data_IF_644519276338
#
_entry.id   IF_644519276338
#
_cell.length_a   1.000
_cell.length_b   1.000
_cell.length_c   1.000
_cell.angle_alpha   90.00
_cell.angle_beta   90.00
_cell.angle_gamma   90.00
#
_symmetry.space_group_name_H-M   'P 1'
#
loop_
_entity.id
_entity.type
_entity.pdbx_description
1 polymer ?
#
# COMPACT_ATOMS: atom_id res chain seq x y z
N UNK A 1 4.14 7.68 -8.80
CA UNK A 1 5.35 8.05 -9.60
C UNK A 1 6.16 7.53 -10.57
N UNK A 2 5.61 7.65 -11.81
CA UNK A 2 6.62 6.28 -12.61
C UNK A 2 7.81 6.87 -13.44
N UNK A 3 8.59 5.91 -13.25
CA UNK A 3 10.11 6.84 -14.00
C UNK A 3 10.66 6.10 -14.91
N UNK A 4 10.54 6.19 -16.07
CA UNK A 4 11.05 5.12 -17.06
C UNK A 4 12.30 5.58 -18.03
N UNK A 5 13.45 5.06 -18.02
CA UNK A 5 14.82 4.94 -18.27
C UNK A 5 14.72 4.22 -19.72
N UNK A 6 14.58 5.12 -20.72
CA UNK A 6 14.14 4.48 -22.30
C UNK A 6 16.08 4.93 -22.83
N UNK A 7 16.47 3.63 -22.92
CA UNK A 7 17.78 3.76 -23.33
C UNK A 7 17.82 4.28 -25.28
N UNK A 8 18.24 5.70 -25.11
CA UNK A 8 17.98 6.23 -26.61
C UNK A 8 19.05 5.10 -27.12
N UNK A 9 19.08 4.43 -28.26
CA UNK A 9 20.64 4.00 -29.37
C UNK A 9 21.10 6.06 -29.66
N UNK A 10 22.35 5.24 -30.49
CA UNK A 10 23.13 7.05 -30.68
C UNK A 10 22.50 7.53 -32.27
N UNK A 11 22.65 8.69 -32.24
CA UNK A 11 22.14 8.78 -33.71
C UNK A 11 23.33 9.92 -34.20
N UNK A 12 24.13 9.42 -35.39
CA UNK A 12 25.70 9.59 -35.67
C UNK A 12 25.66 11.22 -36.14
N UNK A 13 26.80 11.98 -35.81
CA UNK A 13 27.33 13.24 -36.19
C UNK A 13 26.45 13.99 -37.30
N UNK A 14 26.53 14.92 -37.40
CA UNK A 14 27.12 16.20 -38.51
C UNK A 14 26.64 17.56 -37.93
N UNK A 15 27.90 18.06 -38.11
CA UNK A 15 28.70 19.24 -37.61
C UNK A 15 28.32 20.47 -38.12
N UNK A 16 28.27 21.31 -36.74
CA UNK A 16 28.60 23.29 -36.57
C UNK A 16 28.89 23.58 -38.18
N UNK A 17 28.01 25.39 -38.00
CA UNK A 17 28.83 26.38 -36.84
C UNK A 17 28.09 27.35 -36.73
N UNK A 18 28.52 27.80 -35.63
CA UNK A 18 27.66 29.14 -34.83
C UNK A 18 27.80 30.17 -35.09
N UNK A 19 27.10 31.25 -34.69
CA UNK A 19 28.11 32.34 -34.43
C UNK A 19 27.11 33.30 -33.03
N UNK A 20 28.74 33.42 -32.54
CA UNK A 20 28.50 35.28 -31.52
C UNK A 20 27.27 35.48 -30.61
N UNK A 21 27.87 35.90 -29.57
CA UNK A 21 27.30 36.69 -28.27
C UNK A 21 27.04 38.23 -28.79
N UNK A 22 26.02 38.72 -27.78
CA UNK A 22 25.69 39.92 -27.42
C UNK A 22 25.01 39.74 -26.45
N UNK A 23 25.72 40.54 -25.27
CA UNK A 23 25.08 40.63 -23.92
C UNK A 23 23.83 41.82 -23.71
N UNK A 24 23.24 41.67 -22.76
CA UNK A 24 22.36 43.04 -22.37
C UNK A 24 22.25 42.59 -20.57
N UNK A 25 22.44 43.93 -19.90
CA UNK A 25 22.16 43.84 -18.99
C UNK A 25 20.55 43.85 -18.41
N UNK A 26 20.73 43.40 -16.72
CA UNK A 26 19.20 43.84 -16.27
C UNK A 26 18.68 44.33 -15.41
N UNK A 27 17.63 44.68 -16.00
CA UNK A 27 16.70 46.07 -15.98
C UNK A 27 15.91 45.84 -14.38
N UNK A 28 16.04 46.73 -13.25
CA UNK A 28 15.42 46.17 -12.10
C UNK A 28 14.53 46.75 -12.07
N UNK A 29 13.59 46.11 -11.26
CA UNK A 29 11.82 46.85 -11.82
C UNK A 29 11.69 46.74 -9.85
N UNK A 30 11.16 47.72 -8.96
CA UNK A 30 10.81 47.66 -7.66
C UNK A 30 9.80 46.77 -7.24
N UNK A 31 10.12 46.82 -5.69
CA UNK A 31 8.60 46.23 -4.93
C UNK A 31 7.47 47.16 -4.76
N UNK A 32 5.99 46.11 -4.71
CA UNK A 32 5.23 47.03 -4.35
C UNK A 32 5.13 46.28 -3.04
N UNK A 33 4.99 46.76 -1.58
CA UNK A 33 4.46 46.27 -0.55
C UNK A 33 2.88 46.57 -0.41
N UNK A 34 2.40 45.51 -0.13
CA UNK A 34 0.91 45.68 0.64
C UNK A 34 0.96 44.93 1.62
N UNK A 35 1.09 45.90 2.84
CA UNK A 35 0.50 45.94 4.21
C UNK A 35 -0.68 45.57 3.57
N UNK A 36 -1.56 44.68 4.81
CA UNK A 36 -2.80 44.96 5.70
C UNK A 36 -3.11 43.76 6.52
N UNK A 37 -3.56 43.85 7.45
CA UNK A 37 -4.54 43.40 8.84
C UNK A 37 -3.68 42.10 9.21
N UNK A 38 -3.59 42.45 10.71
CA UNK A 38 -3.60 41.03 11.76
C UNK A 38 -5.32 41.87 12.38
N UNK A 39 -5.97 40.34 12.81
CA UNK A 39 -7.02 40.27 13.87
C UNK A 39 -6.37 38.96 14.54
N UNK A 40 -6.59 38.47 15.26
CA UNK A 40 -6.42 37.43 16.24
C UNK A 40 -7.11 36.01 16.73
N UNK A 41 -6.61 34.52 17.57
CA UNK A 41 -7.04 33.72 16.98
C UNK A 41 -7.97 33.58 18.42
N UNK A 42 -9.19 32.68 17.89
CA UNK A 42 -9.96 32.20 19.00
C UNK A 42 -9.63 30.82 19.62
N UNK A 43 -9.30 30.61 20.68
CA UNK A 43 -8.83 29.45 21.56
C UNK A 43 -10.19 28.93 22.14
N UNK A 44 -10.58 27.78 21.73
CA UNK A 44 -11.11 26.68 22.76
C UNK A 44 -11.06 25.44 22.32
N UNK A 45 -10.84 24.33 23.45
CA UNK A 45 -10.11 23.15 23.28
C UNK A 45 -11.84 22.11 23.50
N UNK A 46 -11.63 21.57 22.44
CA UNK A 46 -12.58 20.54 22.50
C UNK A 46 -12.56 19.04 23.33
N UNK A 47 -13.39 19.27 24.61
CA UNK A 47 -13.08 17.99 25.17
C UNK A 47 -13.47 16.28 24.67
N UNK A 48 -12.54 15.72 25.05
CA UNK A 48 -12.94 14.11 25.30
C UNK A 48 -14.21 13.68 25.80
N UNK A 49 -14.95 13.14 24.57
CA UNK A 49 -16.37 12.27 25.47
C UNK A 49 -15.98 10.95 26.05
N UNK A 50 -15.55 10.68 27.00
CA UNK A 50 -15.79 9.15 27.96
C UNK A 50 -16.99 8.71 27.57
N UNK A 51 -17.14 7.43 26.85
CA UNK A 51 -18.23 6.69 27.08
C UNK A 51 -18.24 5.63 27.75
N UNK A 52 -18.60 5.73 29.25
CA UNK A 52 -18.37 4.30 30.05
C UNK A 52 -19.37 3.38 29.01
N UNK A 53 -18.85 1.56 29.82
CA UNK A 53 -19.55 1.06 29.32
C UNK A 53 -20.27 0.50 30.71
N UNK A 54 -21.64 -0.20 30.62
CA UNK A 54 -22.19 -0.37 31.80
C UNK A 54 -22.19 -1.81 32.09
N UNK A 55 -21.37 -2.32 33.35
CA UNK A 55 -21.45 -3.38 33.73
C UNK A 55 -22.58 -4.17 34.04
N UNK A 56 -23.03 -5.44 33.59
CA UNK A 56 -24.37 -6.17 33.96
C UNK A 56 -23.59 -7.55 34.79
N UNK A 57 -23.97 -6.97 35.81
CA UNK A 57 -23.88 -8.54 36.50
C UNK A 57 -24.94 -9.05 36.77
N UNK A 58 -24.73 -10.08 36.51
CA UNK A 58 -25.96 -11.15 36.60
C UNK A 58 -25.60 -12.25 37.25
N UNK A 59 -26.07 -12.03 38.48
CA UNK A 59 -25.48 -13.53 39.79
C UNK A 59 -26.02 -14.58 39.21
N UNK A 60 -25.42 -15.60 39.82
CA UNK A 60 -25.58 -17.15 39.49
C UNK A 60 -26.55 -17.62 40.87
N UNK A 61 -27.22 -18.60 40.74
CA UNK A 61 -27.22 -19.49 41.53
C UNK A 61 -27.57 -21.11 41.39
N UNK A 62 -26.46 -21.72 42.59
CA UNK A 62 -26.34 -22.79 42.65
C UNK A 62 -27.73 -23.98 42.58
N UNK A 63 -27.39 -24.69 41.51
CA UNK A 63 -28.47 -26.39 42.09
C UNK A 63 -27.55 -26.97 41.88
N UNK A 64 -27.06 -28.19 42.67
CA UNK A 64 -26.34 -29.22 42.39
C UNK A 64 -27.90 -30.35 42.02
N UNK A 65 -26.75 -31.06 41.14
CA UNK A 65 -28.04 -31.95 40.38
C UNK A 65 -26.85 -33.19 40.26
N UNK A 66 -26.40 -34.23 40.38
CA UNK A 66 -26.30 -35.47 40.35
C UNK A 66 -25.72 -35.91 38.93
N UNK A 67 -24.48 -36.06 38.77
CA UNK A 67 -24.06 -37.03 37.85
C UNK A 67 -24.81 -38.24 37.58
N UNK A 68 -25.28 -38.15 36.20
CA UNK A 68 -25.78 -39.14 35.34
C UNK A 68 -25.27 -39.92 34.61
N UNK A 69 -24.24 -40.62 34.36
CA UNK A 69 -23.46 -40.79 32.83
C UNK A 69 -24.61 -41.68 32.03
N UNK A 70 -25.07 -41.57 31.54
CA UNK A 70 -25.59 -41.75 30.19
C UNK A 70 -25.16 -42.15 29.09
N UNK A 71 -24.38 -42.64 28.40
CA UNK A 71 -23.80 -43.02 27.81
C UNK A 71 -24.66 -43.92 26.61
N UNK A 72 -25.43 -42.80 25.76
CA UNK A 72 -25.82 -43.06 24.51
C UNK A 72 -24.90 -44.09 23.88
N UNK A 73 -25.48 -44.94 22.89
CA UNK A 73 -24.42 -45.83 21.90
C UNK A 73 -24.66 -44.84 20.69
N UNK A 74 -23.17 -44.73 20.54
CA UNK A 74 -23.15 -44.10 19.11
C UNK A 74 -24.11 -45.11 17.57
N UNK A 75 -23.94 -43.98 16.74
CA UNK A 75 -24.82 -44.49 15.73
C UNK A 75 -24.18 -45.53 14.80
N UNK A 76 -24.50 -47.04 14.81
CA UNK A 76 -23.64 -47.91 14.14
C UNK A 76 -23.78 -47.95 12.58
N UNK A 77 -24.40 -47.06 11.81
CA UNK A 77 -24.77 -46.74 10.76
C UNK A 77 -24.28 -45.61 9.83
N UNK A 78 -23.16 -45.84 8.71
CA UNK A 78 -22.61 -44.50 8.42
C UNK A 78 -23.66 -43.62 7.30
N UNK A 79 -25.38 -43.31 7.50
CA UNK A 79 -25.83 -42.54 6.88
C UNK A 79 -26.50 -41.78 7.93
N UNK A 80 -26.71 -42.72 9.46
CA UNK A 80 -26.72 -41.69 10.43
C UNK A 80 -25.60 -40.53 11.18
N UNK A 81 -24.54 -40.63 10.46
CA UNK A 81 -23.23 -40.22 10.63
C UNK A 81 -23.38 -38.66 9.77
N UNK A 82 -23.90 -39.24 8.90
CA UNK A 82 -24.09 -38.08 7.43
C UNK A 82 -25.17 -36.99 7.68
N UNK A 83 -26.08 -37.54 8.42
CA UNK A 83 -27.46 -36.76 8.40
C UNK A 83 -27.37 -35.67 9.82
N UNK A 84 -26.36 -36.08 10.19
CA UNK A 84 -25.82 -35.38 12.12
C UNK A 84 -24.91 -34.79 11.61
N UNK A 85 -23.85 -34.97 10.50
CA UNK A 85 -22.78 -33.51 9.73
C UNK A 85 -23.84 -32.77 9.60
N UNK A 86 -24.84 -32.93 8.79
CA UNK A 86 -25.31 -31.95 7.93
C UNK A 86 -26.03 -30.86 8.79
N UNK A 87 -26.43 -31.50 9.69
CA UNK A 87 -27.74 -30.59 11.04
C UNK A 87 -26.17 -29.35 11.92
N UNK A 88 -25.15 -30.64 12.08
CA UNK A 88 -24.07 -29.67 12.70
C UNK A 88 -23.73 -28.14 11.54
N UNK A 89 -23.41 -28.74 10.42
CA UNK A 89 -22.95 -27.78 9.67
C UNK A 89 -23.64 -26.36 9.48
N UNK A 90 -25.39 -26.07 9.98
CA UNK A 90 -26.21 -25.53 9.75
C UNK A 90 -26.47 -24.93 11.27
N UNK A 91 -25.91 -25.27 12.41
CA UNK A 91 -25.88 -25.20 13.82
C UNK A 91 -25.11 -24.21 14.24
N UNK A 92 -24.93 -23.22 15.15
CA UNK A 92 -23.94 -22.73 15.66
C UNK A 92 -22.66 -22.91 16.43
N UNK A 93 -22.32 -24.18 16.25
CA UNK A 93 -21.53 -24.85 16.88
C UNK A 93 -20.66 -25.52 15.12
N UNK A 94 -19.49 -24.76 15.39
CA UNK A 94 -18.48 -25.44 14.29
C UNK A 94 -17.51 -26.50 14.50
N UNK A 95 -17.25 -26.46 15.78
CA UNK A 95 -16.45 -27.48 16.22
C UNK A 95 -16.89 -28.49 16.36
N UNK A 96 -18.22 -28.58 16.98
CA UNK A 96 -18.67 -30.10 16.37
C UNK A 96 -18.41 -30.89 15.21
N UNK A 97 -18.95 -29.96 14.09
CA UNK A 97 -19.63 -30.36 12.78
C UNK A 97 -18.08 -30.43 12.13
N UNK A 98 -17.12 -30.25 12.56
CA UNK A 98 -15.22 -30.20 12.04
C UNK A 98 -14.90 -31.33 12.88
N UNK A 99 -15.17 -31.67 13.95
CA UNK A 99 -14.49 -32.72 14.83
C UNK A 99 -15.41 -34.05 14.37
N UNK A 100 -16.67 -34.06 14.13
CA UNK A 100 -17.59 -35.08 13.32
C UNK A 100 -16.68 -35.73 12.39
N UNK A 101 -16.68 -34.61 11.25
CA UNK A 101 -16.10 -34.88 10.07
C UNK A 101 -15.00 -35.15 9.75
N UNK A 102 -14.04 -34.92 10.69
CA UNK A 102 -12.63 -35.28 11.00
C UNK A 102 -12.57 -36.72 11.61
N UNK A 103 -13.44 -37.58 12.16
CA UNK A 103 -13.64 -38.49 12.72
C UNK A 103 -14.48 -39.59 11.43
N UNK A 104 -14.98 -39.13 10.45
CA UNK A 104 -15.76 -39.61 9.73
C UNK A 104 -14.74 -40.30 8.56
N UNK A 105 -13.60 -38.99 8.13
CA UNK A 105 -12.93 -39.31 7.33
C UNK A 105 -11.75 -40.60 7.70
N UNK A 106 -11.31 -40.58 9.10
CA UNK A 106 -10.45 -41.25 9.95
C UNK A 106 -11.08 -42.44 9.97
N UNK A 107 -12.44 -42.83 10.11
CA UNK A 107 -13.01 -44.41 9.86
C UNK A 107 -13.08 -44.90 8.19
N UNK A 108 -12.46 -44.25 7.30
CA UNK A 108 -12.99 -44.72 5.93
C UNK A 108 -13.96 -44.21 5.34
N UNK A 109 -15.16 -43.35 6.06
CA UNK A 109 -16.21 -42.64 5.58
C UNK A 109 -15.78 -41.62 4.38
N UNK A 110 -16.39 -41.58 3.10
CA UNK A 110 -15.80 -41.06 1.84
C UNK A 110 -16.64 -39.97 2.41
N UNK A 111 -17.05 -39.18 2.96
CA UNK A 111 -18.84 -38.63 2.62
C UNK A 111 -18.11 -37.13 2.53
N UNK A 112 -18.22 -36.89 1.03
CA UNK A 112 -17.68 -35.29 0.79
C UNK A 112 -19.25 -34.63 1.25
N UNK A 113 -19.07 -33.52 1.88
CA UNK A 113 -19.44 -32.27 1.53
C UNK A 113 -20.08 -31.52 0.48
N UNK A 114 -21.44 -31.50 0.15
CA UNK A 114 -21.94 -30.75 -0.82
C UNK A 114 -21.80 -29.02 -0.56
N UNK A 115 -21.47 -28.52 -1.95
CA UNK A 115 -21.45 -26.98 -1.86
C UNK A 115 -22.34 -26.35 -0.53
N UNK A 116 -23.68 -26.33 -0.53
CA UNK A 116 -24.10 -26.14 0.14
C UNK A 116 -23.92 -26.29 1.89
N UNK A 117 -23.18 -27.39 2.15
CA UNK A 117 -23.17 -28.12 3.48
C UNK A 117 -21.51 -27.26 3.61
N UNK A 118 -21.08 -26.95 2.69
CA UNK A 118 -19.58 -26.50 2.75
C UNK A 118 -19.76 -25.04 2.86
N UNK A 119 -20.30 -24.26 2.68
CA UNK A 119 -21.20 -22.99 2.73
C UNK A 119 -21.57 -22.72 4.12
N UNK A 120 -22.32 -24.18 4.84
CA UNK A 120 -23.04 -23.55 5.83
C UNK A 120 -22.08 -23.09 7.18
N UNK A 121 -21.17 -24.48 7.04
CA UNK A 121 -20.31 -24.68 7.79
C UNK A 121 -19.33 -23.11 7.89
N UNK A 122 -18.77 -22.77 6.91
CA UNK A 122 -18.26 -21.62 6.31
C UNK A 122 -18.69 -20.27 7.08
N UNK A 123 -20.20 -20.36 7.24
CA UNK A 123 -21.20 -19.67 7.47
C UNK A 123 -20.90 -19.23 9.71
N UNK A 124 -20.85 -20.54 9.98
CA UNK A 124 -20.44 -20.79 11.46
C UNK A 124 -19.24 -20.63 11.84
N UNK A 125 -18.25 -20.89 11.13
CA UNK A 125 -16.95 -20.51 11.35
C UNK A 125 -16.73 -19.12 11.42
N UNK A 126 -17.51 -17.72 10.27
CA UNK A 126 -17.69 -16.76 10.30
C UNK A 126 -18.11 -15.88 11.51
N UNK A 127 -19.36 -16.88 12.62
CA UNK A 127 -20.09 -16.04 13.47
C UNK A 127 -18.92 -16.64 15.09
N UNK A 128 -18.07 -17.59 14.74
CA UNK A 128 -17.17 -17.85 15.90
C UNK A 128 -16.28 -17.17 15.91
N UNK A 129 -15.83 -16.48 14.92
CA UNK A 129 -14.37 -15.99 14.87
C UNK A 129 -13.32 -16.53 15.22
N UNK A 130 -13.29 -17.99 15.21
CA UNK A 130 -11.97 -19.11 15.80
C UNK A 130 -11.11 -19.36 14.22
N UNK A 131 -9.74 -18.68 14.69
CA UNK A 131 -9.20 -18.80 13.57
C UNK A 131 -8.74 -20.36 13.88
N UNK A 132 -9.06 -20.82 14.82
CA UNK A 132 -8.49 -22.62 14.57
C UNK A 132 -9.52 -23.53 14.31
N UNK A 133 -10.70 -22.75 14.38
CA UNK A 133 -11.90 -24.02 13.40
C UNK A 133 -11.57 -23.06 12.39
N UNK A 134 -11.63 -22.28 11.53
CA UNK A 134 -11.53 -21.84 10.35
C UNK A 134 -10.07 -22.60 9.76
N UNK A 135 -9.32 -23.26 10.32
CA UNK A 135 -8.01 -23.87 9.83
C UNK A 135 -8.18 -25.09 9.94
N UNK A 136 -8.98 -25.96 10.68
CA UNK A 136 -9.30 -27.71 10.68
C UNK A 136 -10.46 -27.77 9.30
N UNK A 137 -11.58 -26.49 9.55
CA UNK A 137 -12.47 -27.54 8.76
C UNK A 137 -11.76 -26.62 7.06
N UNK A 138 -11.06 -25.93 6.90
CA UNK A 138 -10.28 -25.18 6.01
C UNK A 138 -9.43 -26.81 5.47
N UNK A 139 -8.89 -27.29 5.99
CA UNK A 139 -7.85 -28.82 6.06
C UNK A 139 -8.89 -29.61 5.62
N UNK A 140 -9.85 -29.83 6.24
CA UNK A 140 -10.78 -30.80 5.97
C UNK A 140 -11.72 -30.93 4.47
N UNK A 141 -12.23 -29.36 4.14
CA UNK A 141 -12.53 -29.21 2.49
C UNK A 141 -11.67 -29.49 1.63
N UNK A 142 -10.19 -29.13 2.07
CA UNK A 142 -9.41 -29.23 0.90
C UNK A 142 -8.50 -30.61 1.33
N UNK A 143 -8.73 -31.63 1.67
CA UNK A 143 -8.16 -33.11 1.65
C UNK A 143 -8.51 -34.06 1.29
N UNK A 144 -7.98 -34.31 -0.22
CA UNK A 144 -8.38 -35.53 -1.36
C UNK A 144 -9.46 -35.87 -1.39
N UNK A 145 -10.42 -35.62 -1.99
CA UNK A 145 -11.15 -36.64 -2.80
C UNK A 145 -11.80 -35.97 -4.02
N UNK A 146 -11.50 -35.99 -5.03
CA UNK A 146 -12.09 -35.37 -6.02
C UNK A 146 -12.92 -34.50 -6.15
N UNK A 147 -12.68 -33.36 -6.29
CA UNK A 147 -13.65 -31.91 -6.55
C UNK A 147 -12.75 -31.13 -6.82
N UNK A 148 -12.45 -29.65 -7.59
CA UNK A 148 -11.57 -28.73 -7.34
C UNK A 148 -12.55 -28.19 -6.58
N UNK A 149 -12.16 -27.96 -5.16
CA UNK A 149 -13.65 -26.94 -4.93
C UNK A 149 -14.09 -25.55 -5.24
N UNK A 150 -14.95 -25.31 -5.55
CA UNK A 150 -15.94 -23.92 -6.22
C UNK A 150 -14.58 -23.02 -5.38
N UNK A 151 -14.54 -22.08 -6.64
CA UNK A 151 -13.81 -20.63 -6.34
C UNK A 151 -14.35 -20.08 -5.49
N UNK A 152 -16.00 -19.65 -5.38
CA UNK A 152 -16.80 -19.42 -4.73
C UNK A 152 -16.30 -19.46 -2.78
N UNK A 153 -15.93 -21.25 -2.80
CA UNK A 153 -15.87 -21.28 -1.12
C UNK A 153 -14.35 -20.80 -1.09
N UNK A 154 -13.00 -20.88 -1.85
CA UNK A 154 -12.07 -20.60 -1.40
C UNK A 154 -12.02 -19.10 -1.25
N UNK A 155 -12.60 -18.38 -2.54
CA UNK A 155 -12.36 -17.29 -1.84
C UNK A 155 -13.32 -16.41 -0.77
N UNK A 156 -14.09 -17.47 -0.18
CA UNK A 156 -14.87 -17.29 1.34
C UNK A 156 -13.62 -17.40 2.51
N UNK A 157 -13.16 -18.65 2.62
CA UNK A 157 -12.35 -18.95 3.22
C UNK A 157 -10.89 -17.95 3.24
N UNK A 158 -10.95 -17.33 2.23
CA UNK A 158 -9.47 -16.18 2.17
C UNK A 158 -10.34 -15.41 2.91
N UNK A 159 -11.70 -14.73 2.37
CA UNK A 159 -12.26 -13.50 3.13
C UNK A 159 -12.09 -13.73 4.80
N UNK A 160 -12.36 -14.77 4.86
CA UNK A 160 -12.51 -15.61 6.58
C UNK A 160 -11.41 -15.03 7.32
N UNK A 161 -9.85 -15.92 6.96
CA UNK A 161 -8.46 -15.49 6.73
C UNK A 161 -8.35 -14.22 6.99
N UNK A 162 -8.63 -13.14 6.18
CA UNK A 162 -8.71 -11.43 6.14
C UNK A 162 -9.34 -11.04 7.41
N UNK A 163 -10.67 -11.65 7.55
CA UNK A 163 -11.36 -10.76 8.61
C UNK A 163 -11.12 -10.98 10.29
N UNK A 164 -10.45 -12.12 10.66
CA UNK A 164 -9.74 -13.06 11.06
C UNK A 164 -8.64 -12.30 11.10
N UNK A 165 -7.42 -11.35 10.48
CA UNK A 165 -6.06 -10.73 10.64
C UNK A 165 -5.06 -12.02 10.26
N UNK A 166 -5.50 -13.34 10.11
CA UNK A 166 -4.62 -13.92 9.23
C UNK A 166 -4.05 -13.94 7.39
N UNK A 167 -3.70 -12.69 7.43
CA UNK A 167 -3.39 -12.72 5.78
C UNK A 167 -2.11 -13.42 5.18
N UNK A 168 -1.40 -14.50 6.44
CA UNK A 168 -1.01 -15.14 5.32
C UNK A 168 -1.25 -16.63 5.08
N UNK A 169 -2.63 -16.73 5.28
CA UNK A 169 -3.36 -18.10 5.27
C UNK A 169 -4.51 -18.04 4.17
N UNK A 170 -4.67 -16.50 3.97
CA UNK A 170 -5.65 -15.96 3.13
C UNK A 170 -4.92 -16.04 2.12
N UNK A 171 -3.77 -15.67 1.58
CA UNK A 171 -2.99 -15.41 0.89
C UNK A 171 -2.14 -16.78 -0.30
N UNK A 172 -2.16 -17.82 0.87
CA UNK A 172 -1.89 -19.07 0.24
C UNK A 172 -2.88 -19.71 0.04
N UNK A 173 -4.64 -19.22 0.32
CA UNK A 173 -5.39 -19.89 -0.62
C UNK A 173 -5.74 -19.47 -1.62
N UNK A 174 -5.72 -18.42 -2.15
CA UNK A 174 -5.71 -17.25 -3.01
C UNK A 174 -4.61 -17.83 -3.92
N UNK A 175 -3.58 -17.84 -3.33
CA UNK A 175 -2.40 -17.80 -4.32
C UNK A 175 -2.31 -19.77 -5.10
N UNK A 176 -2.83 -20.91 -4.60
CA UNK A 176 -3.28 -21.95 -5.03
C UNK A 176 -4.59 -21.84 -6.04
N UNK A 177 -5.22 -21.34 -5.80
CA UNK A 177 -6.46 -20.94 -7.17
C UNK A 177 -5.67 -19.97 -8.60
N UNK A 178 -4.52 -19.50 -8.38
CA UNK A 178 -4.29 -18.41 -9.57
C UNK A 178 -3.61 -19.60 -10.60
N UNK A 179 -4.15 -19.80 -12.01
CA UNK A 179 -3.36 -20.43 -12.68
C UNK A 179 -1.72 -19.51 -13.32
N UNK A 180 -1.72 -18.10 -12.36
CA UNK A 180 -0.83 -17.85 -12.76
C UNK A 180 0.16 -17.49 -11.32
N UNK A 181 1.22 -17.94 -11.28
CA UNK A 181 2.11 -17.78 -10.06
C UNK A 181 2.38 -16.34 -10.20
N UNK A 182 1.77 -15.57 -8.78
CA UNK A 182 2.48 -14.32 -8.94
C UNK A 182 4.38 -14.60 -9.12
N UNK A 183 4.66 -13.79 -9.73
CA UNK A 183 6.45 -13.35 -9.94
C UNK A 183 6.97 -13.81 -8.71
N UNK A 184 7.88 -14.36 -8.77
CA UNK A 184 8.38 -14.59 -7.30
C UNK A 184 8.68 -13.19 -6.45
N UNK A 185 8.29 -13.32 -5.31
CA UNK A 185 8.71 -11.56 -4.54
C UNK A 185 9.88 -11.79 -4.78
N UNK A 186 10.37 -10.53 -5.93
CA UNK A 186 11.49 -10.01 -6.05
C UNK A 186 12.16 -9.81 -5.20
N UNK A 187 13.49 -10.72 -4.53
CA UNK A 187 14.76 -10.32 -3.90
C UNK A 187 14.78 -9.41 -3.90
N UNK A 188 14.55 -8.35 -3.26
CA UNK A 188 14.38 -7.19 -3.79
C UNK A 188 13.91 -6.09 -2.75
N UNK A 189 13.09 -6.30 -1.65
CA UNK A 189 12.79 -5.65 -0.83
C UNK A 189 13.87 -4.78 -0.06
N UNK A 190 14.96 -5.71 0.28
CA UNK A 190 16.81 -4.70 0.70
C UNK A 190 16.85 -4.49 -0.21
N UNK A 191 17.07 -4.60 -1.35
CA UNK A 191 17.75 -3.64 -2.85
C UNK A 191 17.03 -2.24 -3.35
N UNK A 192 15.99 -2.76 -2.82
CA UNK A 192 14.65 -1.60 -3.24
C UNK A 192 14.90 -0.30 -1.58
N UNK A 193 15.17 -1.03 -0.61
CA UNK A 193 15.17 -0.26 0.82
C UNK A 193 16.62 0.49 0.55
N UNK A 194 17.53 -0.53 -0.05
CA UNK A 194 19.01 0.36 0.13
C UNK A 194 18.74 1.72 -1.10
N UNK A 195 18.20 1.11 -2.49
CA UNK A 195 18.39 2.31 -3.50
C UNK A 195 17.42 3.68 -2.65
N UNK A 196 16.25 3.16 -1.90
CA UNK A 196 15.83 4.33 -1.08
C UNK A 196 16.36 5.03 -0.28
N UNK A 197 17.12 4.75 0.22
CA UNK A 197 18.10 5.45 1.11
C UNK A 197 19.00 5.75 0.57
N UNK A 198 19.83 5.90 -0.54
CA UNK A 198 20.43 6.45 -1.49
C UNK A 198 19.73 7.66 -2.03
N UNK A 199 18.75 7.17 -2.73
CA UNK A 199 18.00 8.15 -2.89
C UNK A 199 17.75 9.78 -1.84
N UNK A 200 17.48 9.45 -0.71
CA UNK A 200 17.16 10.37 0.39
C UNK A 200 18.64 11.21 0.41
N UNK A 201 19.86 10.64 0.73
CA UNK A 201 20.84 10.79 0.69
C UNK A 201 21.24 12.06 -0.49
N UNK A 202 21.02 11.36 -1.36
CA UNK A 202 20.83 12.40 -2.63
C UNK A 202 20.16 13.19 -3.16
N UNK A 203 19.14 13.36 -2.28
CA UNK A 203 18.31 14.56 -2.26
C UNK A 203 19.21 15.48 -1.23
N UNK A 204 19.47 15.34 -0.08
CA UNK A 204 20.60 16.07 0.50
C UNK A 204 21.65 16.51 -0.19
N UNK A 205 22.38 15.90 -0.86
CA UNK A 205 23.65 16.46 -1.89
C UNK A 205 23.13 17.56 -2.77
N UNK A 206 21.96 17.04 -3.38
CA UNK A 206 21.17 17.65 -4.48
C UNK A 206 21.23 19.30 -4.05
N UNK A 207 20.43 18.90 -2.77
CA UNK A 207 19.88 20.29 -2.20
C UNK A 207 20.97 21.25 -1.81
N UNK A 208 22.09 20.65 -1.35
CA UNK A 208 23.25 21.18 -1.40
C UNK A 208 24.31 22.16 -2.52
N UNK A 209 24.34 21.42 -3.41
CA UNK A 209 24.56 21.71 -4.90
C UNK A 209 23.66 22.91 -5.69
N UNK A 210 22.41 22.47 -5.53
CA UNK A 210 21.70 23.96 -6.06
C UNK A 210 21.65 25.06 -4.83
N UNK A 211 21.80 25.10 -3.54
CA UNK A 211 21.84 26.14 -2.89
C UNK A 211 23.03 26.43 -3.05
N UNK A 212 24.12 26.19 -3.58
CA UNK A 212 25.73 26.49 -4.10
C UNK A 212 25.23 27.14 -5.17
N UNK A 213 24.14 26.95 -5.92
CA UNK A 213 23.99 27.21 -7.35
C UNK A 213 23.15 28.52 -7.64
N UNK A 214 22.71 28.68 -6.17
CA UNK A 214 21.68 30.53 -5.84
C UNK A 214 20.17 29.76 -5.79
N UNK A 215 19.79 28.66 -5.65
CA UNK A 215 18.45 27.97 -5.03
C UNK A 215 18.44 28.77 -3.89
N UNK A 216 17.16 29.34 -3.43
CA UNK A 216 16.64 29.93 -2.32
C UNK A 216 15.09 29.29 -2.16
N UNK A 217 14.74 28.09 -1.03
CA UNK A 217 13.21 27.83 -1.19
C UNK A 217 12.25 29.01 -0.63
N UNK A 218 11.60 28.36 -1.76
CA UNK A 218 10.12 29.59 -1.51
C UNK A 218 8.88 28.78 -0.78
N UNK A 219 9.24 29.23 0.59
CA UNK A 219 8.26 28.64 1.59
C UNK A 219 6.70 29.00 1.53
N UNK A 220 6.18 29.73 0.55
CA UNK A 220 4.57 29.85 0.33
C UNK A 220 4.44 28.68 -0.22
N UNK A 221 4.96 27.93 -1.20
CA UNK A 221 4.69 26.38 -1.21
C UNK A 221 3.85 25.66 -0.15
N UNK A 222 4.16 25.69 0.89
CA UNK A 222 3.95 24.95 1.87
C UNK A 222 2.73 25.44 2.99
N UNK A 223 1.80 25.06 2.90
CA UNK A 223 0.31 25.52 3.49
C UNK A 223 0.48 24.91 5.31
N UNK A 224 1.37 24.35 5.21
CA UNK A 224 1.46 23.87 6.57
C UNK A 224 1.89 24.98 7.67
N UNK A 225 1.31 25.48 8.92
CA UNK A 225 1.35 26.03 9.39
C UNK A 225 2.35 26.05 10.65
N UNK A 226 3.78 25.50 10.02
CA UNK A 226 4.71 25.54 11.06
C UNK A 226 6.31 26.07 10.62
N UNK A 227 7.21 26.16 11.63
CA UNK A 227 8.19 27.07 11.65
C UNK A 227 8.85 27.14 9.83
N UNK A 228 9.42 28.22 9.74
CA UNK A 228 10.21 28.52 8.42
C UNK A 228 11.07 27.28 8.08
N UNK A 229 11.91 26.69 8.70
CA UNK A 229 12.85 25.99 8.84
C UNK A 229 12.47 24.41 8.07
N UNK A 230 10.98 23.82 9.22
CA UNK A 230 10.15 23.50 8.67
C UNK A 230 9.65 23.16 7.29
N UNK A 231 9.19 24.18 6.75
CA UNK A 231 8.59 24.44 5.27
C UNK A 231 9.71 24.20 4.70
N UNK A 232 10.93 25.14 5.00
CA UNK A 232 12.22 24.77 3.98
C UNK A 232 12.65 23.35 3.38
N UNK A 233 12.59 22.82 4.32
CA UNK A 233 12.92 21.17 5.09
C UNK A 233 11.49 20.21 4.18
N UNK A 234 10.31 20.40 4.18
CA UNK A 234 9.52 19.73 3.80
C UNK A 234 9.84 20.09 2.09
N UNK A 235 10.14 21.57 1.66
CA UNK A 235 9.98 21.59 0.10
C UNK A 235 11.19 20.42 -0.56
N UNK A 236 12.03 20.30 0.41
CA UNK A 236 12.84 19.32 0.13
C UNK A 236 13.06 17.88 -0.26
N UNK A 237 11.75 17.33 0.11
CA UNK A 237 11.62 16.00 0.20
C UNK A 237 10.39 16.08 -0.90
N UNK A 238 9.80 17.20 -1.52
CA UNK A 238 9.34 16.90 -2.49
C UNK A 238 9.13 15.48 -3.68
N UNK A 239 7.98 15.25 -4.10
CA UNK A 239 8.12 14.07 -4.28
C UNK A 239 8.95 14.08 -5.63
N UNK A 240 8.54 15.29 -6.15
CA UNK A 240 9.22 15.55 -7.82
C UNK A 240 10.90 15.60 -7.49
N UNK A 241 11.45 15.94 -6.50
CA UNK A 241 13.20 15.71 -5.84
C UNK A 241 13.25 14.40 -5.40
N UNK A 242 12.47 13.89 -5.08
CA UNK A 242 13.01 12.66 -4.42
C UNK A 242 12.81 11.88 -5.67
N UNK A 243 11.45 11.54 -6.98
CA UNK A 243 11.99 10.52 -7.95
C UNK A 243 13.27 10.94 -8.88
N UNK A 244 13.56 12.40 -9.02
CA UNK A 244 15.05 12.37 -9.50
C UNK A 244 15.73 12.19 -9.03
N UNK A 245 15.76 12.22 -7.78
CA UNK A 245 17.19 11.99 -6.38
C UNK A 245 17.05 10.26 -6.76
N UNK A 246 16.05 9.64 -7.13
CA UNK A 246 16.21 7.99 -7.25
C UNK A 246 16.34 7.62 -8.74
N UNK A 247 16.01 8.56 -9.52
CA UNK A 247 16.25 8.53 -10.90
C UNK A 247 17.91 8.59 -11.36
N UNK A 248 18.57 9.50 -10.16
CA UNK A 248 20.25 9.60 -10.28
C UNK A 248 20.80 8.77 -9.93
N UNK A 249 20.22 8.35 -9.17
CA UNK A 249 21.06 7.28 -8.34
C UNK A 249 20.71 5.99 -9.29
N UNK A 250 19.52 5.65 -10.06
CA UNK A 250 19.29 4.60 -10.87
C UNK A 250 19.67 4.47 -12.15
N UNK A 251 20.17 5.57 -12.72
CA UNK A 251 20.94 5.33 -13.82
C UNK A 251 21.92 5.90 -14.15
N UNK A 252 23.18 6.00 -15.06
CA UNK A 252 24.36 6.60 -15.31
C UNK A 252 24.16 7.98 -15.97
N UNK A 253 25.32 8.16 -15.47
CA UNK A 253 25.36 10.23 -15.81
C UNK A 253 25.10 10.62 -17.11
N UNK A 254 24.58 11.47 -17.20
CA UNK A 254 23.91 11.86 -18.87
C UNK A 254 22.54 11.23 -19.11
N UNK A 255 22.51 10.45 -18.67
CA UNK A 255 21.07 9.39 -18.74
C UNK A 255 19.68 10.72 -18.61
N UNK A 256 18.70 11.02 -19.40
CA UNK A 256 17.73 11.50 -19.43
C UNK A 256 16.76 10.97 -18.58
N UNK A 257 16.38 12.34 -17.88
CA UNK A 257 14.98 11.53 -16.64
C UNK A 257 13.70 12.36 -17.15
N UNK A 258 12.67 10.71 -16.95
CA UNK A 258 11.43 11.09 -17.06
C UNK A 258 10.53 10.91 -15.94
N UNK A 259 10.32 11.98 -15.13
CA UNK A 259 9.28 11.94 -14.29
C UNK A 259 7.86 12.58 -14.37
N UNK A 260 6.80 11.07 -14.04
CA UNK A 260 5.44 11.59 -14.49
C UNK A 260 4.47 11.85 -13.19
N UNK A 261 4.15 13.00 -13.09
CA UNK A 261 3.20 13.43 -11.89
C UNK A 261 1.72 13.53 -11.92
N UNK A 262 1.16 13.07 -11.05
CA UNK A 262 -0.42 13.44 -11.01
C UNK A 262 -0.98 14.95 -10.89
N UNK A 263 -0.17 15.61 -10.09
CA UNK A 263 -0.65 17.20 -9.63
C UNK A 263 0.29 18.00 -10.87
N UNK A 264 -0.40 18.68 -10.42
CA UNK A 264 0.93 20.45 -10.89
C UNK A 264 1.93 20.27 -10.12
N UNK A 265 3.19 20.51 -11.13
CA UNK A 265 4.31 20.97 -10.60
C UNK A 265 3.74 22.03 -9.55
N UNK A 266 5.00 22.36 -8.05
CA UNK A 266 4.63 23.69 -7.41
C UNK A 266 5.92 24.68 -8.06
N UNK A 267 5.86 26.25 -8.31
CA UNK A 267 7.03 26.62 -8.37
C UNK A 267 8.22 26.59 -8.09
N UNK A 268 8.08 26.34 -6.00
CA UNK A 268 9.85 26.04 -5.65
C UNK A 268 10.33 24.37 -6.46
N UNK A 269 9.52 23.84 -6.55
CA UNK A 269 10.22 22.30 -7.28
C UNK A 269 10.95 22.64 -8.53
N UNK A 270 9.65 23.58 -9.52
CA UNK A 270 10.13 24.08 -11.22
C UNK A 270 11.10 24.38 -11.15
N UNK A 271 11.54 25.65 -10.28
CA UNK A 271 12.87 26.29 -10.06
C UNK A 271 13.84 25.69 -9.66
N UNK A 272 13.57 24.73 -8.49
CA UNK A 272 14.56 23.61 -8.11
C UNK A 272 15.11 22.41 -9.09
N UNK A 273 14.13 22.30 -9.73
CA UNK A 273 14.67 21.27 -11.10
C UNK A 273 15.55 21.68 -12.16
N UNK A 274 14.88 23.13 -12.24
CA UNK A 274 16.02 23.52 -13.48
C UNK A 274 17.40 24.07 -12.94
N UNK A 275 17.66 23.68 -11.53
CA UNK A 275 19.03 24.31 -11.15
C UNK A 275 20.17 22.69 -11.03
N UNK A 276 19.13 21.38 -10.72
CA UNK A 276 19.02 20.26 -10.96
C UNK A 276 19.72 20.25 -12.10
N UNK A 277 19.04 20.13 -12.98
CA UNK A 277 19.55 19.69 -14.69
C UNK A 277 20.81 20.69 -14.99
N UNK A 278 20.61 21.54 -14.45
CA UNK A 278 22.35 22.47 -14.46
C UNK A 278 23.31 21.96 -13.96
N UNK A 279 23.38 21.94 -12.83
CA UNK A 279 24.38 21.43 -12.22
C UNK A 279 24.38 19.50 -12.10
N UNK A 280 23.22 18.60 -12.32
CA UNK A 280 23.75 17.56 -13.16
C UNK A 280 24.08 17.14 -14.50
N UNK A 281 24.09 18.37 -15.02
CA UNK A 281 23.97 18.23 -16.54
C UNK A 281 23.45 17.02 -17.37
N UNK A 282 21.95 17.11 -17.21
CA UNK A 282 20.88 16.14 -17.44
C UNK A 282 19.89 17.24 -18.07
N UNK A 283 19.55 16.11 -19.52
CA UNK A 283 17.61 16.91 -19.44
C UNK A 283 17.24 16.25 -18.55
N UNK A 284 15.93 16.43 -17.89
CA UNK A 284 14.70 16.10 -17.01
C UNK A 284 13.27 16.60 -17.60
N UNK A 285 12.63 15.26 -17.72
CA UNK A 285 11.47 15.84 -18.46
C UNK A 285 10.64 15.60 -17.65
N UNK A 286 9.75 16.45 -16.95
CA UNK A 286 8.66 16.35 -16.16
C UNK A 286 7.12 16.56 -16.54
N UNK A 287 6.46 15.28 -16.55
CA UNK A 287 5.08 15.42 -16.98
C UNK A 287 4.72 15.67 -15.75
N UNK A 288 3.34 16.92 -15.59
CA UNK A 288 2.56 16.90 -14.77
C UNK A 288 0.94 16.66 -15.50
N UNK A 289 -0.08 17.19 -14.55
CA UNK A 289 -1.40 16.63 -15.30
C UNK A 289 -1.77 17.90 -15.84
N UNK A 290 -1.07 18.95 -16.74
CA UNK A 290 -1.13 20.39 -17.34
C UNK A 290 -0.67 20.25 -18.74
N UNK A 291 0.99 19.45 -18.30
CA UNK A 291 1.93 19.70 -19.49
C UNK A 291 3.35 19.27 -19.34
N UNK A 292 4.16 18.96 -20.39
CA UNK A 292 5.45 18.36 -20.09
C UNK A 292 6.53 19.74 -19.93
N UNK A 293 7.09 19.36 -18.68
CA UNK A 293 8.28 20.17 -18.70
C UNK A 293 9.48 19.89 -18.90
N UNK A 294 10.58 20.49 -20.02
CA UNK A 294 11.42 19.72 -20.06
C UNK A 294 12.55 21.24 -19.83
N UNK A 295 13.61 20.45 -18.92
CA UNK A 295 14.08 21.40 -18.03
C UNK A 295 15.76 21.04 -18.46
N UNK A 296 16.50 22.06 -19.20
CA UNK A 296 17.95 21.97 -19.58
C UNK A 296 18.73 23.23 -19.02
N UNK A 297 19.71 22.80 -19.30
CA UNK A 297 20.90 23.79 -18.79
C UNK A 297 20.27 24.82 -17.88
N UNK A 298 19.54 25.08 -17.35
CA UNK A 298 19.01 25.81 -15.87
C UNK A 298 17.97 26.85 -16.50
N UNK A 299 17.18 26.07 -18.04
CA UNK A 299 15.81 26.47 -18.29
C UNK A 299 14.31 25.15 -18.46
N UNK A 300 13.59 26.05 -18.42
CA UNK A 300 12.24 25.09 -18.78
C UNK A 300 11.85 25.68 -19.86
N UNK A 301 10.93 24.45 -20.55
CA UNK A 301 10.75 25.15 -21.84
C UNK A 301 8.86 25.94 -21.47
N UNK A 302 8.84 25.76 -20.25
CA UNK A 302 7.26 26.25 -20.10
C UNK A 302 7.41 27.85 -20.32
N UNK A 303 8.42 28.45 -20.03
CA UNK A 303 8.55 29.74 -19.97
C UNK A 303 8.42 30.39 -18.58
N UNK A 304 8.88 29.80 -17.39
CA UNK A 304 8.57 29.75 -16.11
C UNK A 304 6.66 29.81 -15.72
N UNK A 305 5.42 29.15 -16.51
CA UNK A 305 4.64 28.84 -16.28
C UNK A 305 4.47 27.17 -15.88
N UNK A 306 4.85 27.30 -14.92
CA UNK A 306 4.57 26.20 -13.56
C UNK A 306 3.81 25.64 -13.65
#
# INVERSE_FOLDING_TARGET
>A
MLISPRLAAPAASRGSPSPSLTATTPTRIHGRSRSRHHAPPDTAPRRHRDRGRPALHLACPAASASVASTSSPGPTDPQSYSDELRTLCRGPNPEAAVSLHDQMLQQGGGAQLEPEEQAALLQSCAETRSLAVLRQAHRLLTSKASSAIPAPILLWIATLYLKLGARGEARRVLEEQSPWSPPPRRQGRAAIQAKRREAYEKVVELHEQIRAAGYVPDTRHVLHDVDEGAKARALMYHSERLAIAFGLVSTPPGTPLRVMKNLRICGDCHNAVKLIAMVTAREIVVRDNKRFHHFKDGVCSCGDYW
#
